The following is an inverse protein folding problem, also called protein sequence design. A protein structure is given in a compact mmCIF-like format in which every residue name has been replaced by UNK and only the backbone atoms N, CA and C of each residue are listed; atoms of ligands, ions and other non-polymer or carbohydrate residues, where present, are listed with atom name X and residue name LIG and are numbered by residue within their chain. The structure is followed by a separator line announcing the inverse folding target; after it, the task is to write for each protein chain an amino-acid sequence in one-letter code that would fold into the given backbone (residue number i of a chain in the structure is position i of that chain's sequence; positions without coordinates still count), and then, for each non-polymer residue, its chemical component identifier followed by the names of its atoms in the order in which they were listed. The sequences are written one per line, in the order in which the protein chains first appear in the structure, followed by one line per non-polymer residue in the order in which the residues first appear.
data_IF_562190604380
#
_entry.id   IF_562190604380
#
_cell.length_a   1.000
_cell.length_b   1.000
_cell.length_c   1.000
_cell.angle_alpha   90.00
_cell.angle_beta   90.00
_cell.angle_gamma   90.00
#
_symmetry.space_group_name_H-M   'P 1'
#
loop_
_entity.id
_entity.type
_entity.pdbx_description
1 polymer ?
#
# COMPACT_ATOMS: atom_id res chain seq x y z
N UNK A 1 -13.09 7.17 19.75
CA UNK A 1 -11.96 8.06 19.70
C UNK A 1 -10.24 7.66 19.97
N UNK A 2 -10.18 7.15 18.52
CA UNK A 2 -8.71 6.93 18.76
C UNK A 2 -8.21 6.75 17.21
N UNK A 3 -7.34 7.51 17.06
CA UNK A 3 -6.45 7.65 15.93
C UNK A 3 -5.68 6.66 15.97
N UNK A 4 -5.25 5.59 14.92
CA UNK A 4 -4.21 5.03 14.46
C UNK A 4 -3.40 5.43 13.32
N UNK A 5 -2.64 6.35 13.26
CA UNK A 5 -1.79 6.72 12.43
C UNK A 5 -1.13 6.05 11.56
N UNK A 6 -1.01 5.02 10.76
CA UNK A 6 -0.32 4.44 10.36
C UNK A 6 0.74 5.42 9.88
N UNK A 7 2.43 5.71 10.79
CA UNK A 7 3.34 5.96 10.18
C UNK A 7 3.87 5.20 8.92
N UNK A 8 3.75 5.62 8.41
CA UNK A 8 4.72 5.11 6.64
C UNK A 8 5.81 5.58 7.20
N UNK A 9 6.87 5.14 7.48
CA UNK A 9 8.60 5.41 7.25
C UNK A 9 8.66 5.95 6.24
N UNK A 10 8.88 6.86 5.26
CA UNK A 10 9.46 7.04 4.24
C UNK A 10 10.73 7.24 4.46
N UNK A 11 11.69 7.05 3.94
CA UNK A 11 13.15 6.85 4.18
C UNK A 11 13.29 8.09 3.52
N UNK A 12 13.17 9.06 4.65
CA UNK A 12 13.40 10.26 3.91
C UNK A 12 15.13 11.09 3.75
N UNK A 13 15.30 11.04 2.56
CA UNK A 13 16.96 11.40 1.93
C UNK A 13 16.80 12.71 2.97
N UNK A 14 17.73 13.13 4.01
CA UNK A 14 18.43 14.08 4.37
C UNK A 14 17.92 15.27 3.67
N UNK A 15 18.34 15.90 1.89
CA UNK A 15 17.97 16.63 1.14
C UNK A 15 16.15 16.64 0.91
N UNK A 16 15.40 17.66 1.35
CA UNK A 16 14.17 17.50 0.93
C UNK A 16 13.83 17.55 -0.94
N UNK A 17 13.49 16.28 -1.09
CA UNK A 17 12.96 16.24 -2.79
C UNK A 17 11.88 16.76 -3.41
N UNK A 18 11.42 17.72 -4.30
CA UNK A 18 10.15 17.59 -4.77
C UNK A 18 9.41 16.32 -6.18
N UNK A 19 8.38 16.06 -6.40
CA UNK A 19 7.92 15.20 -6.94
C UNK A 19 7.04 15.73 -8.44
N UNK A 20 7.79 15.39 -9.10
CA UNK A 20 7.29 15.53 -10.55
C UNK A 20 6.13 15.17 -10.51
N UNK A 21 5.31 16.24 -11.31
CA UNK A 21 3.77 15.90 -11.56
C UNK A 21 3.24 15.47 -12.35
N UNK A 22 4.01 15.12 -13.52
CA UNK A 22 3.69 14.46 -14.67
C UNK A 22 4.74 13.01 -14.67
N UNK A 23 5.83 12.57 -14.02
CA UNK A 23 5.67 11.95 -14.49
C UNK A 23 7.10 10.97 -12.84
N UNK A 24 6.12 11.80 -11.47
CA UNK A 24 6.09 11.37 -10.07
C UNK A 24 7.66 10.77 -9.83
N UNK A 25 8.59 10.92 -10.84
CA UNK A 25 9.90 11.11 -9.92
C UNK A 25 10.49 11.80 -9.22
N UNK A 26 11.47 12.21 -8.19
CA UNK A 26 11.74 13.27 -7.38
C UNK A 26 12.86 14.22 -8.15
N UNK A 27 12.53 15.24 -7.86
CA UNK A 27 13.51 16.12 -8.40
C UNK A 27 14.23 16.74 -6.99
N UNK A 28 15.72 16.51 -7.65
CA UNK A 28 16.87 17.50 -6.51
C UNK A 28 16.42 18.79 -6.82
N UNK A 29 17.35 19.51 -5.71
CA UNK A 29 17.16 20.88 -5.43
C UNK A 29 17.98 21.35 -6.50
N UNK A 30 17.43 22.35 -7.48
CA UNK A 30 18.08 23.15 -8.62
C UNK A 30 18.17 22.65 -10.15
N UNK A 31 16.99 22.01 -10.01
CA UNK A 31 16.75 21.05 -11.11
C UNK A 31 15.06 21.24 -11.25
N UNK A 32 14.66 20.96 -12.70
CA UNK A 32 13.35 21.54 -12.59
C UNK A 32 12.63 22.90 -13.09
N UNK A 33 11.46 22.64 -13.11
CA UNK A 33 10.53 24.58 -13.26
C UNK A 33 9.30 24.38 -12.91
N UNK A 34 9.18 25.68 -11.96
CA UNK A 34 7.75 25.49 -11.14
C UNK A 34 6.89 26.11 -12.39
N UNK A 35 5.50 25.45 -12.65
CA UNK A 35 4.36 25.75 -13.67
C UNK A 35 3.52 26.17 -13.06
N UNK A 36 2.91 27.30 -12.86
CA UNK A 36 1.11 27.55 -12.32
C UNK A 36 0.24 27.45 -13.27
N UNK A 37 -0.66 27.00 -12.97
CA UNK A 37 -1.71 26.47 -14.31
C UNK A 37 -2.74 27.96 -13.76
N UNK A 38 -3.94 28.04 -14.65
CA UNK A 38 -4.43 28.95 -14.74
C UNK A 38 -5.25 29.20 -13.46
N UNK A 39 -5.49 27.69 -12.77
CA UNK A 39 -6.14 27.67 -11.67
C UNK A 39 -5.45 27.71 -10.42
N UNK A 40 -4.22 28.42 -10.31
CA UNK A 40 -3.28 29.53 -9.25
C UNK A 40 -2.41 27.58 -8.72
N UNK A 41 -2.60 26.22 -9.35
CA UNK A 41 -2.52 25.33 -9.05
C UNK A 41 -0.39 25.50 -8.69
N UNK A 42 0.32 25.09 -8.18
CA UNK A 42 2.27 25.30 -9.21
C UNK A 42 2.33 23.29 -9.15
N UNK A 43 2.77 22.92 -10.39
CA UNK A 43 3.08 22.05 -10.76
C UNK A 43 4.55 21.90 -10.74
N UNK A 44 5.17 21.09 -10.14
CA UNK A 44 7.14 20.92 -10.42
C UNK A 44 7.27 19.98 -11.55
N UNK A 45 7.78 20.05 -12.42
CA UNK A 45 8.72 19.73 -13.61
C UNK A 45 9.63 19.46 -13.98
N UNK A 46 10.26 18.63 -14.07
CA UNK A 46 11.48 17.76 -13.62
C UNK A 46 12.46 18.07 -14.96
N UNK A 47 11.42 17.60 -15.82
CA UNK A 47 12.49 17.55 -17.52
C UNK A 47 11.71 18.77 -18.86
N UNK A 48 12.38 18.99 -19.71
CA UNK A 48 11.86 19.64 -20.97
C UNK A 48 10.90 18.55 -21.54
N UNK A 49 10.97 17.29 -21.32
CA UNK A 49 9.61 16.22 -22.17
C UNK A 49 8.23 16.42 -21.00
N UNK A 50 8.59 16.37 -19.65
CA UNK A 50 7.22 16.68 -18.96
C UNK A 50 6.65 18.10 -19.25
N UNK A 51 7.41 19.26 -19.48
CA UNK A 51 6.81 20.26 -19.68
C UNK A 51 6.24 20.21 -20.80
N UNK A 52 7.17 19.89 -22.21
CA UNK A 52 5.96 19.90 -23.40
C UNK A 52 4.55 18.60 -23.56
N UNK A 53 4.46 17.70 -22.27
CA UNK A 53 3.35 17.49 -22.53
C UNK A 53 2.46 17.45 -22.02
N UNK A 54 2.89 18.63 -20.83
CA UNK A 54 1.84 19.22 -19.81
C UNK A 54 0.91 20.24 -20.68
N UNK A 55 1.94 20.91 -21.40
CA UNK A 55 1.19 22.59 -22.01
C UNK A 55 0.57 21.60 -23.53
N UNK A 56 0.59 20.51 -23.81
CA UNK A 56 -0.36 19.85 -24.57
C UNK A 56 -1.86 19.33 -23.90
N UNK A 57 -1.58 19.16 -22.47
CA UNK A 57 -2.63 18.78 -21.58
C UNK A 57 -2.86 17.31 -21.54
N UNK A 58 -1.74 16.56 -21.85
CA UNK A 58 -1.87 14.64 -21.98
C UNK A 58 -1.93 14.37 -20.87
N UNK A 59 -2.69 13.41 -20.34
CA UNK A 59 -2.81 12.59 -19.26
C UNK A 59 -1.46 11.67 -18.47
N UNK A 60 -0.94 12.11 -17.71
CA UNK A 60 -0.04 11.39 -17.53
C UNK A 60 -0.54 9.47 -17.54
N UNK A 61 -1.76 8.73 -16.99
CA UNK A 61 -2.31 7.71 -17.10
C UNK A 61 -2.37 7.33 -18.39
N UNK A 62 -2.01 8.09 -19.79
CA UNK A 62 -2.37 7.60 -20.86
C UNK A 62 -1.14 7.00 -21.43
N UNK A 63 0.23 7.82 -20.68
CA UNK A 63 1.78 7.45 -21.41
C UNK A 63 2.10 6.59 -20.65
N UNK A 64 2.83 5.58 -21.58
CA UNK A 64 2.98 4.39 -21.17
C UNK A 64 4.55 4.09 -20.35
N UNK A 65 5.38 5.44 -20.51
CA UNK A 65 6.39 5.52 -19.79
C UNK A 65 6.36 6.04 -18.02
N UNK A 66 5.25 6.82 -17.91
CA UNK A 66 5.19 7.47 -16.69
C UNK A 66 4.65 6.20 -15.61
N UNK A 67 4.58 6.20 -14.39
CA UNK A 67 4.82 6.12 -12.79
C UNK A 67 3.31 5.69 -13.18
N UNK A 68 2.59 6.60 -12.96
CA UNK A 68 0.97 6.33 -13.10
C UNK A 68 0.01 5.71 -14.03
N UNK A 69 0.74 5.61 -15.14
CA UNK A 69 0.11 4.59 -16.06
C UNK A 69 0.97 3.20 -15.83
N UNK A 70 1.85 3.07 -14.89
CA UNK A 70 2.21 1.84 -14.87
C UNK A 70 1.77 1.44 -13.02
N UNK A 71 1.30 1.95 -12.60
CA UNK A 71 0.56 1.64 -11.50
C UNK A 71 -1.01 1.53 -11.70
N UNK A 72 -1.73 2.12 -12.74
CA UNK A 72 -3.19 1.70 -13.43
C UNK A 72 -2.59 0.09 -13.98
N UNK A 73 -1.92 -0.33 -14.78
CA UNK A 73 -1.56 -1.26 -15.20
C UNK A 73 -1.11 -2.64 -14.42
N UNK A 74 -0.96 -2.14 -13.15
CA UNK A 74 -0.49 -2.94 -11.87
C UNK A 74 1.29 -3.88 -11.67
N UNK A 75 1.84 -2.85 -13.24
CA UNK A 75 3.33 -3.22 -13.39
C UNK A 75 4.18 -2.05 -12.11
N UNK A 76 4.92 -3.58 -11.31
CA UNK A 76 5.88 -3.06 -10.61
C UNK A 76 5.39 -3.47 -9.09
N UNK A 77 3.66 -3.43 -8.76
CA UNK A 77 3.41 -4.10 -7.25
C UNK A 77 4.36 -5.59 -7.37
N UNK A 78 5.46 -5.52 -6.29
CA UNK A 78 5.80 -6.81 -5.88
C UNK A 78 5.00 -7.15 -4.69
N UNK A 79 4.79 -8.53 -4.56
CA UNK A 79 4.11 -9.11 -3.93
C UNK A 79 3.71 -9.16 -2.46
N UNK A 80 4.92 -8.65 -1.91
CA UNK A 80 5.49 -8.23 -0.79
C UNK A 80 4.02 -7.30 -0.17
N UNK A 81 3.76 -6.63 -0.30
CA UNK A 81 2.52 -5.82 0.23
C UNK A 81 1.41 -6.68 0.16
N UNK A 82 1.02 -7.48 -0.34
CA UNK A 82 0.02 -8.14 -0.28
C UNK A 82 -0.68 -9.45 1.02
N UNK A 83 1.04 -9.70 1.71
CA UNK A 83 1.30 -10.45 2.66
C UNK A 83 0.78 -9.59 4.22
N UNK A 84 -0.11 -9.02 4.18
CA UNK A 84 -0.42 -8.72 5.62
C UNK A 84 -0.61 -9.57 6.39
N UNK A 85 0.63 -10.12 6.78
CA UNK A 85 0.59 -11.24 8.39
C UNK A 85 -0.86 -11.01 8.69
N UNK A 86 -1.97 -11.58 8.87
CA UNK A 86 -3.10 -11.39 9.10
C UNK A 86 -2.62 -12.59 10.70
N UNK A 87 -2.95 -11.59 12.00
CA UNK A 87 -2.39 -11.99 13.33
C UNK A 87 -3.95 -13.15 13.93
N UNK A 88 -3.58 -14.03 13.62
CA UNK A 88 -4.24 -15.35 14.02
C UNK A 88 -5.04 -14.91 15.66
N UNK A 89 -6.38 -14.41 16.14
CA UNK A 89 -6.40 -14.58 17.71
C UNK A 89 -7.27 -15.73 18.04
N UNK A 90 -6.07 -16.08 18.95
CA UNK A 90 -6.78 -17.22 20.12
C UNK A 90 -7.73 -16.79 20.44
N UNK A 91 -8.95 -17.72 20.09
CA UNK A 91 -10.14 -16.69 20.58
C UNK A 91 -9.99 -18.14 22.05
N UNK A 92 -10.17 -17.72 23.00
CA UNK A 92 -10.34 -18.18 24.72
C UNK A 92 -11.27 -18.74 24.62
N UNK A 93 -11.15 -19.95 24.62
CA UNK A 93 -12.41 -20.76 25.22
C UNK A 93 -13.10 -20.58 26.40
N UNK A 94 -14.86 -20.26 26.48
CA UNK A 94 -15.30 -19.91 27.98
C UNK A 94 -15.85 -21.30 28.23
N UNK A 95 -16.01 -21.78 29.02
CA UNK A 95 -17.05 -22.68 29.94
C UNK A 95 -18.08 -22.48 29.43
N UNK A 96 -18.96 -23.16 29.13
CA UNK A 96 -20.57 -23.39 28.79
C UNK A 96 -21.35 -23.85 29.60
N UNK A 97 -22.17 -23.38 30.11
CA UNK A 97 -23.24 -24.00 31.78
C UNK A 97 -23.62 -25.01 31.17
N UNK A 98 -22.89 -26.40 32.69
CA UNK A 98 -23.04 -27.88 32.13
C UNK A 98 -21.65 -28.62 31.12
N UNK A 99 -20.63 -27.78 30.79
CA UNK A 99 -19.50 -28.82 30.45
C UNK A 99 -18.26 -28.28 31.41
N UNK A 100 -17.18 -28.97 31.47
CA UNK A 100 -16.12 -28.17 31.66
C UNK A 100 -15.14 -28.20 30.33
N UNK A 101 -14.48 -27.22 30.81
CA UNK A 101 -13.45 -26.70 29.42
C UNK A 101 -12.11 -28.45 29.20
N UNK A 102 -11.84 -29.24 30.55
CA UNK A 102 -11.53 -30.69 29.70
C UNK A 102 -12.51 -31.84 29.36
N UNK A 103 -13.68 -32.23 29.46
CA UNK A 103 -14.36 -32.58 28.99
C UNK A 103 -14.33 -32.39 27.62
N UNK A 104 -14.89 -31.15 26.78
CA UNK A 104 -14.53 -30.54 25.74
C UNK A 104 -13.28 -31.35 24.49
N UNK A 105 -12.33 -31.31 25.24
CA UNK A 105 -11.00 -31.47 24.82
C UNK A 105 -11.26 -32.80 24.96
N UNK A 106 -11.46 -33.89 25.74
CA UNK A 106 -11.57 -35.15 25.79
C UNK A 106 -12.39 -35.78 24.46
N UNK A 107 -13.83 -34.87 24.75
CA UNK A 107 -14.27 -35.62 23.23
C UNK A 107 -13.67 -35.10 21.59
N UNK A 108 -13.25 -34.40 22.04
CA UNK A 108 -12.24 -34.06 20.52
C UNK A 108 -11.69 -35.15 20.23
N UNK A 109 -10.77 -35.07 21.29
CA UNK A 109 -9.72 -36.44 21.05
C UNK A 109 -10.37 -37.80 20.37
N UNK A 110 -11.13 -37.87 21.18
CA UNK A 110 -12.04 -39.20 21.02
C UNK A 110 -12.57 -39.21 19.56
N UNK A 111 -13.02 -38.54 18.78
CA UNK A 111 -13.60 -38.26 17.76
C UNK A 111 -12.22 -37.99 16.77
N UNK A 112 -11.38 -37.57 17.17
CA UNK A 112 -10.30 -37.94 16.21
C UNK A 112 -9.37 -39.17 15.74
N UNK A 113 -9.85 -40.01 16.83
CA UNK A 113 -8.45 -41.48 16.90
C UNK A 113 -10.31 -42.10 16.22
N UNK A 114 -11.34 -42.33 16.13
CA UNK A 114 -12.39 -43.05 15.76
C UNK A 114 -12.14 -42.91 13.99
N UNK A 115 -11.66 -42.18 13.48
CA UNK A 115 -11.23 -41.32 11.81
C UNK A 115 -9.73 -41.99 11.38
N UNK A 116 -8.88 -42.32 12.01
CA UNK A 116 -7.45 -43.14 11.89
C UNK A 116 -7.63 -44.31 12.04
N UNK A 117 -8.87 -45.06 12.53
CA UNK A 117 -8.42 -46.56 12.92
C UNK A 117 -10.02 -47.61 11.89
N UNK A 118 -9.98 -46.62 10.60
CA UNK A 118 -10.95 -47.32 9.35
C UNK A 118 -9.62 -46.70 8.01
#
# INVERSE_FOLDING_TARGET
NSYCVFWKKETTMVIATELCAMSEYRIWPGTGKLFVRRDGKPIFLGSSKAQSLTLQRKKPAKLVWTQAWRRLHKKGLSETTLKKRRTRSNKVQRAVVGLSLDDIKKKAAQFFFFFFFF
#
